data_IF_413745304990
#
_entry.id   IF_413745304990
#
_cell.length_a   1.000
_cell.length_b   1.000
_cell.length_c   1.000
_cell.angle_alpha   90.00
_cell.angle_beta   90.00
_cell.angle_gamma   90.00
#
_symmetry.space_group_name_H-M   'P 1'
#
loop_
_entity.id
_entity.type
_entity.pdbx_description
1 polymer ?
#
# COMPACT_ATOMS: atom_id res chain seq x y z
N UNK A 1 -7.33 57.31 32.36
CA UNK A 1 -7.98 58.05 31.77
C UNK A 1 -6.86 58.49 30.18
N UNK A 2 -6.71 58.25 29.19
CA UNK A 2 -7.75 57.03 27.88
C UNK A 2 -7.15 56.78 27.15
N UNK A 3 -7.43 55.85 26.57
CA UNK A 3 -6.79 55.22 25.36
C UNK A 3 -7.69 55.72 24.40
N UNK A 4 -7.25 56.28 22.88
CA UNK A 4 -7.02 55.31 21.48
C UNK A 4 -6.38 56.12 20.55
N UNK A 5 -5.49 55.13 20.16
CA UNK A 5 -5.47 55.08 18.36
C UNK A 5 -4.73 54.30 18.06
N UNK A 6 -5.36 53.31 18.33
CA UNK A 6 -4.23 51.68 17.52
C UNK A 6 -5.30 52.00 16.18
N UNK A 7 -4.23 52.91 15.28
CA UNK A 7 -4.40 52.44 13.79
C UNK A 7 -3.89 50.67 13.17
N UNK A 8 -5.75 50.54 12.76
CA UNK A 8 -5.52 48.78 11.99
C UNK A 8 -5.26 49.03 10.44
N UNK A 9 -3.78 48.50 10.26
CA UNK A 9 -3.25 48.76 9.30
C UNK A 9 -4.34 47.69 8.55
N UNK A 10 -5.46 48.35 7.41
CA UNK A 10 -6.19 47.50 6.42
C UNK A 10 -5.71 46.56 5.71
N UNK A 11 -5.41 45.46 5.63
CA UNK A 11 -4.58 43.96 5.69
C UNK A 11 -5.36 43.92 4.02
N UNK A 12 -4.33 44.91 3.23
CA UNK A 12 -4.82 45.32 1.84
C UNK A 12 -4.98 43.90 0.49
N UNK A 13 -6.39 43.93 0.03
CA UNK A 13 -6.39 42.71 -0.21
C UNK A 13 -5.38 42.35 -1.39
N UNK A 14 -4.18 42.54 -2.16
CA UNK A 14 -3.38 42.04 -2.76
C UNK A 14 -2.62 40.62 -2.93
N UNK A 15 -3.68 39.79 -3.58
CA UNK A 15 -2.99 38.25 -3.04
C UNK A 15 -1.71 38.20 -4.10
N UNK A 16 -1.00 38.55 -3.00
CA UNK A 16 0.74 38.38 -3.28
C UNK A 16 0.69 36.95 -3.71
N UNK A 17 1.85 36.56 -4.24
CA UNK A 17 2.40 34.94 -4.74
C UNK A 17 2.80 34.54 -3.45
N UNK A 18 1.93 33.36 -2.37
CA UNK A 18 3.26 33.08 -1.70
C UNK A 18 4.40 32.46 -1.91
N UNK A 19 5.30 32.71 -1.79
CA UNK A 19 6.78 32.23 -2.22
C UNK A 19 6.83 31.12 -1.88
N UNK A 20 7.92 30.29 -2.56
CA UNK A 20 8.44 28.83 -2.85
C UNK A 20 8.83 28.23 -1.47
N UNK A 21 9.60 28.90 -1.26
CA UNK A 21 10.44 29.08 0.53
C UNK A 21 9.95 29.67 1.60
N UNK A 22 8.29 29.55 1.76
CA UNK A 22 7.65 29.71 2.50
C UNK A 22 6.46 28.92 2.77
N UNK A 23 6.62 28.12 1.64
CA UNK A 23 5.68 26.50 1.60
C UNK A 23 5.99 25.51 2.25
N UNK A 24 5.47 25.47 3.48
CA UNK A 24 5.73 24.70 4.30
C UNK A 24 4.78 23.41 4.19
N UNK A 25 4.83 21.95 4.14
CA UNK A 25 4.03 21.35 4.31
C UNK A 25 3.88 20.89 5.87
N UNK A 26 2.96 20.81 7.11
CA UNK A 26 3.54 19.99 8.19
C UNK A 26 3.53 19.00 7.58
N UNK A 27 4.21 18.00 8.55
CA UNK A 27 4.07 16.90 8.81
C UNK A 27 3.15 15.90 9.08
N UNK A 28 1.96 15.40 8.88
CA UNK A 28 0.96 14.83 9.09
C UNK A 28 1.33 14.27 10.29
N UNK A 29 0.39 14.40 11.78
CA UNK A 29 0.63 13.91 13.06
C UNK A 29 -0.22 12.52 13.20
N UNK A 30 1.24 11.55 14.01
CA UNK A 30 0.20 10.42 14.36
C UNK A 30 -1.20 10.60 14.02
N UNK A 31 -1.85 8.95 13.92
CA UNK A 31 -2.93 8.59 13.24
C UNK A 31 -3.18 8.59 15.61
N UNK A 32 -4.45 9.44 15.56
CA UNK A 32 -4.99 9.62 17.54
C UNK A 32 -5.67 7.96 17.17
N UNK A 33 -5.15 7.44 18.67
CA UNK A 33 -5.26 6.37 19.31
C UNK A 33 -6.29 5.91 18.78
N UNK A 34 -7.33 6.40 18.90
CA UNK A 34 -8.95 6.27 18.72
C UNK A 34 -9.52 5.41 17.70
N UNK A 35 -8.71 6.24 16.51
CA UNK A 35 -8.86 5.09 14.83
C UNK A 35 -7.92 4.07 15.13
N UNK A 36 -7.21 3.55 15.72
CA UNK A 36 -6.30 2.70 15.42
C UNK A 36 -6.71 1.43 16.07
N UNK A 37 -6.76 0.26 14.52
CA UNK A 37 -6.96 -1.15 14.17
C UNK A 37 -6.50 -1.85 15.57
N UNK A 38 -7.07 -1.87 16.93
CA UNK A 38 -6.66 -3.34 18.17
C UNK A 38 -6.91 -4.17 17.22
N UNK A 39 -5.71 -5.17 17.51
CA UNK A 39 -5.88 -6.64 16.58
C UNK A 39 -6.07 -7.54 18.26
N UNK A 40 -7.50 -8.03 18.74
CA UNK A 40 -7.18 -9.25 19.64
C UNK A 40 -7.19 -10.43 18.90
N UNK A 41 -5.72 -11.27 18.64
CA UNK A 41 -5.65 -12.41 18.27
C UNK A 41 -5.56 -13.23 19.51
N UNK A 42 -6.82 -13.97 19.45
CA UNK A 42 -7.13 -15.15 20.64
C UNK A 42 -6.65 -16.69 19.70
N UNK A 43 -5.65 -16.97 20.43
CA UNK A 43 -5.12 -18.19 19.79
C UNK A 43 -3.97 -18.38 18.31
N UNK A 44 -3.80 -19.09 18.34
CA UNK A 44 -3.59 -19.64 16.78
C UNK A 44 -4.41 -19.63 15.58
N UNK A 45 -4.59 -18.21 14.91
CA UNK A 45 -5.18 -18.64 13.46
C UNK A 45 -5.36 -19.30 12.25
N UNK A 46 -4.23 -20.52 12.47
CA UNK A 46 -3.85 -21.59 11.32
C UNK A 46 -3.99 -22.44 12.08
N UNK A 47 -4.01 -23.09 13.39
CA UNK A 47 -3.83 -24.27 14.00
C UNK A 47 -4.74 -24.76 13.24
N UNK A 48 -6.31 -24.88 12.98
CA UNK A 48 -7.01 -25.48 11.78
C UNK A 48 -6.67 -25.57 10.34
N UNK A 49 -5.65 -24.99 9.78
CA UNK A 49 -5.22 -24.92 8.56
C UNK A 49 -4.59 -26.29 8.40
N UNK A 50 -5.34 -27.45 6.97
CA UNK A 50 -4.91 -28.15 6.46
C UNK A 50 -3.75 -28.15 5.60
N UNK A 51 -2.46 -28.70 6.15
CA UNK A 51 -1.14 -28.48 5.25
C UNK A 51 -1.32 -29.02 3.56
N UNK A 52 -0.83 -27.76 3.35
CA UNK A 52 -1.10 -28.08 1.66
C UNK A 52 1.00 -28.96 1.47
N UNK A 53 0.52 -29.36 -0.33
CA UNK A 53 1.61 -30.32 -0.68
C UNK A 53 2.76 -28.70 -0.97
N UNK A 54 3.28 -28.86 -0.53
CA UNK A 54 4.35 -27.78 -1.02
C UNK A 54 4.86 -28.16 -3.01
N UNK A 55 4.59 -29.56 -3.58
CA UNK A 55 4.83 -29.35 -5.06
C UNK A 55 3.45 -29.32 -5.70
N UNK A 56 3.43 -29.25 -6.52
CA UNK A 56 1.99 -29.38 -7.44
C UNK A 56 2.01 -31.28 -8.04
N UNK A 57 1.06 -31.77 -8.29
CA UNK A 57 0.73 -33.23 -8.79
C UNK A 57 1.70 -32.73 -10.38
N UNK A 58 1.82 -33.62 -11.08
CA UNK A 58 2.03 -33.93 -12.59
C UNK A 58 1.16 -33.40 -13.26
N UNK A 59 1.42 -33.11 -13.86
CA UNK A 59 0.35 -31.71 -15.34
C UNK A 59 -0.21 -32.70 -16.07
N UNK A 60 -1.53 -33.15 -15.77
CA UNK A 60 -2.23 -33.39 -17.16
C UNK A 60 -3.36 -32.67 -17.61
N UNK A 61 -3.54 -32.56 -19.85
CA UNK A 61 -4.27 -31.84 -19.54
C UNK A 61 -6.04 -32.04 -19.67
N UNK A 62 -6.43 -30.73 -19.32
CA UNK A 62 -7.50 -31.09 -18.84
C UNK A 62 -8.54 -29.38 -19.58
N UNK A 63 -9.24 -30.55 -20.34
CA UNK A 63 -10.77 -29.08 -20.63
C UNK A 63 -9.91 -27.93 -21.54
N UNK A 64 -9.83 -26.61 -20.91
CA UNK A 64 -9.42 -25.57 -21.35
C UNK A 64 -7.46 -25.73 -21.92
N UNK A 65 -7.28 -25.91 -20.99
CA UNK A 65 -5.66 -26.13 -20.71
C UNK A 65 -4.92 -27.54 -20.96
N UNK A 66 -4.35 -27.16 -22.38
CA UNK A 66 -4.20 -28.14 -23.43
C UNK A 66 -2.23 -28.41 -23.45
N UNK A 67 -1.56 -29.68 -23.81
CA UNK A 67 -0.54 -29.35 -23.95
C UNK A 67 1.02 -28.48 -24.84
N UNK A 68 0.02 -28.01 -25.45
CA UNK A 68 0.35 -27.17 -26.51
C UNK A 68 0.43 -25.81 -26.09
N UNK A 69 -0.73 -25.89 -25.33
CA UNK A 69 -0.36 -24.39 -24.54
C UNK A 69 0.67 -24.18 -23.15
N UNK A 70 0.50 -25.64 -22.55
CA UNK A 70 1.94 -25.63 -21.75
C UNK A 70 3.08 -25.35 -21.94
N UNK A 71 3.56 -26.01 -23.31
CA UNK A 71 4.94 -25.83 -24.30
C UNK A 71 5.36 -24.66 -24.31
N UNK A 72 4.09 -24.09 -24.75
CA UNK A 72 4.56 -22.73 -25.33
C UNK A 72 4.56 -21.74 -24.42
N UNK A 73 4.00 -21.84 -22.70
CA UNK A 73 4.55 -20.94 -21.95
C UNK A 73 5.71 -21.46 -21.13
N UNK A 74 6.07 -22.69 -21.07
CA UNK A 74 7.66 -22.89 -20.88
C UNK A 74 8.57 -22.66 -22.13
N UNK A 75 8.22 -22.38 -23.14
CA UNK A 75 9.06 -21.94 -23.93
C UNK A 75 9.59 -20.28 -23.69
N UNK A 76 8.45 -19.88 -23.23
CA UNK A 76 8.31 -18.18 -22.79
C UNK A 76 9.13 -18.00 -21.96
N UNK A 77 9.11 -19.01 -20.57
CA UNK A 77 9.60 -18.54 -19.29
C UNK A 77 10.50 -19.52 -18.98
N UNK A 78 11.46 -19.79 -20.18
CA UNK A 78 12.95 -20.77 -20.26
C UNK A 78 13.85 -19.85 -19.20
N UNK A 79 13.49 -18.58 -19.07
CA UNK A 79 14.95 -17.73 -18.02
C UNK A 79 14.32 -17.87 -16.43
N UNK A 80 14.20 -18.83 -16.49
CA UNK A 80 13.91 -19.19 -14.54
C UNK A 80 12.95 -18.41 -13.62
N UNK A 81 11.47 -18.58 -14.59
CA UNK A 81 10.40 -17.85 -13.81
C UNK A 81 10.27 -18.67 -12.70
N UNK A 82 11.03 -19.50 -12.41
CA UNK A 82 10.57 -20.31 -10.73
C UNK A 82 11.98 -20.61 -10.44
N UNK A 83 12.52 -20.64 -8.87
CA UNK A 83 13.34 -21.41 -8.52
C UNK A 83 13.87 -22.85 -8.53
N UNK A 84 14.34 -23.06 -8.41
CA UNK A 84 15.24 -24.94 -8.52
C UNK A 84 14.15 -25.71 -7.30
N UNK A 85 13.80 -24.61 -5.99
CA UNK A 85 13.25 -25.49 -5.29
C UNK A 85 11.90 -25.32 -5.19
N UNK A 86 11.08 -24.61 -6.44
CA UNK A 86 9.69 -24.42 -6.52
C UNK A 86 9.09 -25.11 -8.26
#
# INVERSE_FOLDING_TARGET
EEMTEQSEPLLSLAKKYKPVALKVRPVLGELPEKFRIIRNITGDPLADLPKLPSNPPEFTPKGRYTQERKDKMDKQHEGGFLLPEE
#
